data_IF_312366566174
#
_entry.id   IF_312366566174
#
_cell.length_a   1.000
_cell.length_b   1.000
_cell.length_c   1.000
_cell.angle_alpha   90.00
_cell.angle_beta   90.00
_cell.angle_gamma   90.00
#
_symmetry.space_group_name_H-M   'P 1'
#
loop_
_entity.id
_entity.type
_entity.pdbx_description
1 polymer ?
#
# COMPACT_ATOMS: atom_id res chain seq x y z
N UNK A 1 -22.01 5.08 19.67
CA UNK A 1 -20.50 5.71 19.84
C UNK A 1 -20.04 6.22 18.59
N UNK A 2 -19.75 7.44 18.53
CA UNK A 2 -19.80 8.32 17.28
C UNK A 2 -18.29 7.24 16.35
N UNK A 3 -19.07 7.09 15.47
CA UNK A 3 -18.20 6.26 14.30
C UNK A 3 -17.38 6.55 13.37
N UNK A 4 -16.56 8.45 14.41
CA UNK A 4 -15.46 8.94 13.47
C UNK A 4 -14.09 9.50 14.01
N UNK A 5 -14.12 8.61 15.56
CA UNK A 5 -12.77 8.62 15.77
C UNK A 5 -11.77 7.73 15.95
N UNK A 6 -10.53 8.00 15.74
CA UNK A 6 -10.11 7.08 15.53
C UNK A 6 -9.64 6.52 16.99
N UNK A 7 -8.64 4.93 16.79
CA UNK A 7 -8.54 4.33 17.44
C UNK A 7 -7.14 4.49 18.01
N UNK A 8 -6.58 4.31 19.40
CA UNK A 8 -5.34 4.65 19.40
C UNK A 8 -5.00 3.09 20.20
N UNK A 9 -3.83 2.52 20.05
CA UNK A 9 -2.41 1.48 20.28
C UNK A 9 -1.29 1.96 20.92
N UNK A 10 -0.95 1.60 22.52
CA UNK A 10 0.30 1.58 22.19
C UNK A 10 0.95 0.25 23.14
N UNK A 11 1.84 -0.09 22.90
CA UNK A 11 2.89 -1.09 23.46
C UNK A 11 4.38 -1.31 22.49
N UNK A 12 6.16 -1.26 23.57
CA UNK A 12 6.34 -1.63 23.74
C UNK A 12 7.86 -0.66 23.22
N UNK A 13 7.20 1.04 23.40
CA UNK A 13 7.50 2.14 23.21
C UNK A 13 6.57 2.81 21.85
N UNK A 14 5.81 1.53 20.87
CA UNK A 14 5.24 2.35 19.89
C UNK A 14 4.07 2.35 19.79
N UNK A 15 3.32 3.68 19.16
CA UNK A 15 1.96 4.23 19.42
C UNK A 15 1.34 3.69 17.72
N UNK A 16 0.32 4.04 17.80
CA UNK A 16 0.11 3.97 16.02
C UNK A 16 -2.15 4.39 16.49
N UNK A 17 -1.90 4.92 15.13
CA UNK A 17 -3.62 5.58 15.42
C UNK A 17 -4.48 5.09 14.04
N UNK A 18 -5.47 4.67 14.31
CA UNK A 18 -6.21 4.02 13.15
C UNK A 18 -7.66 4.08 12.98
N UNK A 19 -7.58 4.67 11.88
CA UNK A 19 -8.84 5.25 11.92
C UNK A 19 -10.61 4.25 11.53
N UNK A 20 -11.26 4.51 11.93
CA UNK A 20 -13.25 3.60 11.75
C UNK A 20 -13.21 3.84 10.07
N UNK A 21 -12.97 4.30 9.61
CA UNK A 21 -13.14 4.66 8.06
C UNK A 21 -11.88 4.29 7.49
N UNK A 22 -12.34 2.53 6.75
CA UNK A 22 -11.54 1.77 6.05
C UNK A 22 -10.34 1.66 6.59
N UNK A 23 -10.02 1.52 7.78
CA UNK A 23 -9.30 1.20 9.12
C UNK A 23 -7.43 2.06 8.96
N UNK A 24 -7.83 2.84 8.10
CA UNK A 24 -6.44 3.89 7.50
C UNK A 24 -5.44 3.86 8.65
N UNK A 25 -4.48 3.42 8.53
CA UNK A 25 -3.65 3.70 9.20
C UNK A 25 -3.31 5.54 9.31
N UNK A 26 -3.25 6.36 10.73
CA UNK A 26 -3.48 8.00 10.73
C UNK A 26 -1.73 7.75 10.89
N UNK A 27 -1.27 7.22 12.06
CA UNK A 27 0.13 7.67 12.58
C UNK A 27 0.74 6.28 12.95
N UNK A 28 1.78 6.27 12.84
CA UNK A 28 2.73 5.32 13.86
C UNK A 28 4.15 5.84 14.13
N UNK A 29 4.17 5.82 15.11
CA UNK A 29 5.34 6.45 16.35
C UNK A 29 6.11 5.26 16.82
N UNK A 30 7.66 5.14 17.46
CA UNK A 30 8.32 4.74 17.69
C UNK A 30 8.73 5.55 18.98
N UNK A 31 8.59 5.89 20.43
CA UNK A 31 8.97 7.10 21.16
C UNK A 31 8.39 8.43 20.42
N UNK A 32 9.32 9.21 20.34
CA UNK A 32 9.55 10.84 19.49
C UNK A 32 9.04 10.47 17.89
N UNK A 33 9.63 9.30 17.32
CA UNK A 33 10.13 8.96 16.25
C UNK A 33 9.18 8.49 14.97
N UNK A 34 8.69 9.65 14.04
CA UNK A 34 7.71 9.59 12.91
C UNK A 34 8.21 8.38 12.55
N UNK A 35 7.53 6.86 11.90
CA UNK A 35 8.14 5.59 11.21
C UNK A 35 7.38 6.38 9.82
N UNK A 36 6.33 6.42 9.46
CA UNK A 36 5.11 6.68 8.62
C UNK A 36 5.49 7.91 8.89
N UNK A 37 4.86 8.97 7.59
CA UNK A 37 4.43 9.83 7.03
C UNK A 37 2.68 10.23 7.40
N UNK A 38 2.94 10.82 8.66
CA UNK A 38 1.13 11.14 9.11
C UNK A 38 0.67 11.36 8.21
N UNK A 39 -1.05 10.64 7.89
CA UNK A 39 -2.01 11.07 6.61
C UNK A 39 -2.40 12.37 6.92
N UNK A 40 -2.92 12.78 8.41
CA UNK A 40 -2.91 14.63 8.23
C UNK A 40 -2.04 15.25 7.24
N UNK A 41 -0.77 14.63 6.97
CA UNK A 41 0.32 15.73 5.97
C UNK A 41 -0.05 15.43 4.59
N UNK A 42 -1.29 14.63 4.33
CA UNK A 42 -0.79 13.67 3.04
C UNK A 42 -1.83 13.74 2.47
N UNK A 43 -2.85 14.67 2.17
CA UNK A 43 -4.12 14.93 1.63
C UNK A 43 -3.93 14.37 0.60
N UNK A 44 -5.22 13.39 0.16
CA UNK A 44 -5.08 12.81 -1.60
C UNK A 44 -4.15 11.85 -2.22
N UNK A 45 -2.84 11.86 -0.90
CA UNK A 45 -1.77 10.51 -1.59
C UNK A 45 -2.24 9.40 -0.95
N UNK A 46 -3.39 9.03 -0.39
CA UNK A 46 -3.44 7.31 0.63
C UNK A 46 -2.52 7.39 1.42
N UNK A 47 -2.25 7.46 2.04
CA UNK A 47 -1.09 7.41 3.34
C UNK A 47 -1.62 6.43 4.21
N UNK A 48 -1.85 5.32 4.55
CA UNK A 48 -1.68 4.21 5.75
C UNK A 48 -3.57 4.05 5.19
N UNK A 49 -3.43 4.20 3.67
CA UNK A 49 -4.94 3.31 3.02
C UNK A 49 -4.43 1.67 3.04
N UNK A 50 -5.64 1.52 2.98
CA UNK A 50 -5.75 -0.41 3.22
C UNK A 50 -6.27 -0.44 1.61
N UNK A 51 -5.90 -1.32 0.39
CA UNK A 51 -6.57 -0.96 -0.68
C UNK A 51 -7.15 -2.17 -1.31
N UNK A 52 -8.18 -2.33 -1.13
CA UNK A 52 -9.16 -3.53 -1.26
C UNK A 52 -10.26 -3.20 -2.01
N UNK A 53 -11.08 -4.11 -3.00
CA UNK A 53 -10.64 -4.65 -3.41
C UNK A 53 -9.50 -5.03 -4.66
N UNK A 54 -9.39 -4.16 -4.90
CA UNK A 54 -8.13 -3.99 -5.38
C UNK A 54 -7.12 -3.09 -5.54
N UNK A 55 -5.65 -3.29 -5.44
CA UNK A 55 -4.71 -2.13 -5.15
C UNK A 55 -4.30 -1.57 -6.69
N UNK A 56 -4.20 -0.42 -6.64
CA UNK A 56 -3.41 0.22 -7.45
C UNK A 56 -4.79 0.97 -8.51
N UNK A 57 -4.55 0.96 -9.81
CA UNK A 57 -5.30 1.14 -10.64
C UNK A 57 -6.07 -0.17 -10.94
N UNK A 58 -7.53 0.11 -12.06
CA UNK A 58 -8.21 -0.62 -12.89
C UNK A 58 -8.31 0.29 -13.94
N UNK A 59 -7.78 0.01 -14.83
CA UNK A 59 -8.25 1.07 -16.12
C UNK A 59 -9.78 1.21 -16.54
N UNK A 60 -9.75 2.51 -16.81
CA UNK A 60 -11.07 2.64 -17.53
C UNK A 60 -12.44 2.71 -16.66
N UNK A 61 -11.78 2.59 -15.45
CA UNK A 61 -13.13 1.78 -14.15
C UNK A 61 -13.68 0.75 -14.96
N UNK A 62 -12.84 0.10 -15.43
CA UNK A 62 -13.98 -1.13 -15.97
C UNK A 62 -13.17 -2.46 -16.10
N UNK A 63 -14.06 -3.52 -15.64
CA UNK A 63 -13.73 -5.14 -15.94
C UNK A 63 -14.41 -6.11 -16.37
N UNK A 64 -13.58 -7.27 -16.93
CA UNK A 64 -14.67 -7.85 -17.49
C UNK A 64 -14.44 -9.53 -16.62
N UNK A 65 -15.89 -10.31 -15.98
CA UNK A 65 -15.60 -11.13 -14.99
C UNK A 65 -16.75 -12.23 -15.87
N UNK A 66 -16.24 -13.65 -15.58
CA UNK A 66 -17.06 -14.49 -15.81
C UNK A 66 -18.41 -13.58 -17.18
N UNK A 67 -17.93 -13.26 -18.17
CA UNK A 67 -18.42 -12.75 -19.47
C UNK A 67 -19.21 -11.42 -19.32
N UNK A 68 -19.54 -11.22 -18.06
CA UNK A 68 -20.50 -9.75 -17.74
C UNK A 68 -19.16 -8.61 -17.65
N UNK A 69 -19.54 -7.83 -18.35
CA UNK A 69 -18.70 -6.27 -18.24
C UNK A 69 -19.53 -5.34 -16.47
N UNK A 70 -18.51 -5.16 -15.81
CA UNK A 70 -18.70 -4.26 -14.58
C UNK A 70 -17.62 -2.84 -14.92
N UNK A 71 -18.91 -1.35 -13.96
CA UNK A 71 -18.24 -0.50 -14.56
C UNK A 71 -17.90 0.09 -12.65
N UNK A 72 -16.79 0.16 -12.43
CA UNK A 72 -15.86 0.49 -11.21
C UNK A 72 -16.08 2.28 -11.43
N UNK A 73 -16.32 3.02 -9.75
CA UNK A 73 -16.27 4.28 -9.49
C UNK A 73 -15.06 4.88 -10.55
N UNK A 74 -15.17 6.14 -11.09
CA UNK A 74 -13.78 6.40 -11.60
C UNK A 74 -13.15 7.23 -10.53
N UNK A 75 -12.16 7.07 -9.65
CA UNK A 75 -11.63 7.58 -8.49
C UNK A 75 -10.24 8.89 -9.26
N UNK A 76 -9.89 8.62 -10.70
CA UNK A 76 -8.48 9.31 -11.33
C UNK A 76 -9.33 9.53 -12.27
N UNK A 77 -9.60 11.10 -12.19
CA UNK A 77 -10.08 11.70 -13.66
C UNK A 77 -9.32 11.76 -14.58
N UNK A 78 -8.16 11.72 -14.07
CA UNK A 78 -7.10 12.55 -15.82
C UNK A 78 -7.02 11.13 -16.28
N UNK A 79 -7.13 10.11 -15.67
CA UNK A 79 -6.79 8.71 -16.72
C UNK A 79 -8.07 8.24 -17.17
N UNK A 80 -9.70 8.33 -15.81
CA UNK A 80 -10.60 7.55 -16.45
C UNK A 80 -10.08 6.03 -15.46
N UNK A 81 -9.23 5.69 -14.53
CA UNK A 81 -8.77 4.97 -13.58
C UNK A 81 -9.74 4.85 -12.48
N UNK A 82 -10.19 3.44 -11.85
CA UNK A 82 -10.48 3.19 -10.45
C UNK A 82 -9.70 2.74 -9.77
N UNK A 83 -9.01 3.92 -8.84
CA UNK A 83 -7.80 3.90 -8.08
C UNK A 83 -8.03 3.13 -6.69
N UNK A 84 -7.56 1.91 -6.26
CA UNK A 84 -7.12 1.58 -4.93
C UNK A 84 -8.69 1.08 -4.27
N UNK A 85 -9.50 0.76 -5.03
CA UNK A 85 -10.63 0.00 -4.58
C UNK A 85 -11.78 0.50 -3.84
N UNK A 86 -12.49 0.02 -2.52
CA UNK A 86 -13.72 0.73 -2.53
C UNK A 86 -13.35 0.68 -0.51
N UNK A 87 -12.41 0.04 0.16
CA UNK A 87 -12.66 -0.41 1.30
C UNK A 87 -12.27 1.06 2.25
N UNK A 88 -11.67 1.66 1.05
CA UNK A 88 -11.17 3.45 2.46
C UNK A 88 -12.41 4.26 2.80
N UNK A 89 -13.71 3.75 2.17
CA UNK A 89 -14.55 4.73 2.44
C UNK A 89 -15.53 3.88 3.83
N UNK A 90 -15.29 2.30 3.45
CA UNK A 90 -16.19 1.63 4.51
C UNK A 90 -15.94 1.81 5.88
N UNK A 91 -17.19 2.02 6.63
CA UNK A 91 -16.96 2.15 8.08
C UNK A 91 -17.09 1.10 8.89
N UNK A 92 -16.02 0.80 9.63
CA UNK A 92 -15.79 -0.01 10.57
C UNK A 92 -16.39 0.02 11.76
N UNK A 93 -16.29 -1.22 12.64
CA UNK A 93 -16.75 -1.08 13.68
C UNK A 93 -15.61 -1.62 14.48
N UNK A 94 -15.25 -0.95 15.63
CA UNK A 94 -14.39 -2.12 16.48
C UNK A 94 -15.00 -3.38 17.08
N UNK A 95 -14.71 -4.47 16.90
CA UNK A 95 -15.11 -5.62 17.57
C UNK A 95 -14.34 -6.16 18.73
N UNK A 96 -12.71 -5.49 18.63
CA UNK A 96 -12.09 -6.14 20.46
C UNK A 96 -11.00 -5.20 20.14
N UNK A 97 -10.41 -4.40 21.63
CA UNK A 97 -9.79 -3.87 21.71
C UNK A 97 -8.96 -4.06 23.36
N UNK A 98 -7.35 -3.93 22.99
CA UNK A 98 -6.82 -4.17 24.06
C UNK A 98 -5.76 -2.71 24.10
N UNK A 99 -4.88 -2.75 24.99
CA UNK A 99 -4.24 -1.14 24.91
C UNK A 99 -3.02 -1.60 23.97
N UNK A 100 -2.63 -2.20 23.32
CA UNK A 100 -1.70 -3.11 22.14
C UNK A 100 -2.42 -3.60 21.35
N UNK A 101 -3.68 -3.80 20.94
CA UNK A 101 -4.11 -4.05 19.84
C UNK A 101 -5.65 -3.59 19.30
N UNK A 102 -6.50 -3.46 18.43
CA UNK A 102 -7.17 -3.05 17.84
C UNK A 102 -8.38 -4.44 16.76
N UNK A 103 -8.46 -4.90 17.10
CA UNK A 103 -9.51 -5.49 15.81
C UNK A 103 -10.91 -4.78 15.40
N UNK A 104 -10.78 -4.54 13.94
CA UNK A 104 -11.76 -4.08 13.06
C UNK A 104 -13.02 -4.72 11.89
N UNK A 105 -14.08 -4.48 12.40
CA UNK A 105 -14.70 -5.36 11.28
C UNK A 105 -15.77 -4.30 10.60
N UNK A 106 -16.31 -4.84 8.97
CA UNK A 106 -17.06 -3.99 8.19
C UNK A 106 -17.58 -5.32 7.03
N UNK A 107 -18.80 -4.39 6.76
CA UNK A 107 -19.47 -5.81 5.86
C UNK A 107 -18.80 -4.51 4.26
N UNK A 108 -18.74 -4.75 3.33
CA UNK A 108 -18.53 -4.18 1.75
C UNK A 108 -19.93 -4.71 1.12
N UNK A 109 -20.70 -4.53 1.06
CA UNK A 109 -21.72 -4.08 -0.02
C UNK A 109 -21.45 -4.36 -1.30
N UNK A 110 -22.05 -5.14 -1.38
CA UNK A 110 -22.52 -5.42 -3.09
C UNK A 110 -22.94 -4.20 -3.54
N UNK A 111 -21.75 -3.77 -5.51
CA UNK A 111 -22.86 -3.06 -5.76
C UNK A 111 -22.32 -3.62 -7.47
N UNK A 112 -23.09 -2.10 -8.05
CA UNK A 112 -23.19 -2.31 -9.24
C UNK A 112 -21.81 -2.01 -10.63
N UNK A 113 -20.91 -2.03 -9.48
CA UNK A 113 -19.59 -2.19 -10.30
C UNK A 113 -18.94 -3.22 -9.78
N UNK A 114 -19.04 -3.92 -8.39
CA UNK A 114 -18.71 -4.43 -7.86
C UNK A 114 -19.50 -5.58 -7.29
N UNK A 115 -20.08 -6.59 -8.13
CA UNK A 115 -21.28 -7.01 -7.25
C UNK A 115 -20.73 -8.60 -6.36
N UNK A 116 -20.24 -8.03 -5.46
CA UNK A 116 -19.61 -8.65 -4.88
C UNK A 116 -19.22 -8.57 -3.25
N UNK A 117 -20.36 -8.74 -2.50
CA UNK A 117 -20.46 -8.57 -0.95
C UNK A 117 -19.03 -9.09 -0.12
N UNK A 118 -18.40 -8.71 0.76
CA UNK A 118 -17.03 -8.93 1.30
C UNK A 118 -17.39 -8.48 2.91
N UNK A 119 -17.44 -9.80 3.98
CA UNK A 119 -16.65 -9.26 5.32
C UNK A 119 -15.18 -8.80 4.77
N UNK A 120 -14.98 -8.06 5.80
CA UNK A 120 -13.72 -7.28 6.06
C UNK A 120 -13.42 -7.38 7.41
N UNK A 121 -12.24 -7.80 7.96
CA UNK A 121 -11.62 -7.57 9.03
C UNK A 121 -10.13 -6.95 9.16
N UNK A 122 -9.73 -6.05 9.89
CA UNK A 122 -8.56 -5.53 10.23
C UNK A 122 -8.25 -6.00 11.60
N UNK A 123 -6.44 -6.66 11.79
CA UNK A 123 -5.70 -6.32 13.29
C UNK A 123 -4.95 -5.20 13.11
N UNK A 124 -5.10 -4.58 13.90
CA UNK A 124 -3.44 -3.94 14.43
C UNK A 124 -2.91 -3.76 16.01
N UNK A 125 -1.90 -4.79 15.96
CA UNK A 125 -1.16 -4.48 16.98
C UNK A 125 0.35 -3.99 17.01
N UNK A 126 0.85 -3.90 18.03
CA UNK A 126 2.01 -3.50 18.84
C UNK A 126 2.56 -3.80 19.51
N UNK A 127 4.37 -3.96 19.37
CA UNK A 127 4.61 -4.85 20.43
C UNK A 127 6.48 -4.26 20.42
N UNK A 128 7.11 -4.38 21.33
CA UNK A 128 8.64 -4.49 21.37
C UNK A 128 9.14 -5.02 20.02
N UNK A 129 8.53 -6.40 20.21
CA UNK A 129 9.20 -7.69 19.72
C UNK A 129 8.82 -7.62 17.95
N UNK A 130 7.96 -6.72 17.46
CA UNK A 130 7.62 -6.70 16.53
C UNK A 130 6.97 -5.39 15.77
N UNK A 131 7.21 -4.63 16.36
CA UNK A 131 7.07 -2.74 15.77
C UNK A 131 4.96 -2.99 15.95
N UNK A 132 4.92 -2.32 14.57
CA UNK A 132 3.45 -2.52 14.36
C UNK A 132 3.54 -3.76 13.33
N UNK A 133 2.41 -4.72 13.83
CA UNK A 133 1.91 -5.54 12.73
C UNK A 133 0.29 -5.02 12.35
N UNK A 134 0.15 -5.25 10.95
CA UNK A 134 -0.96 -4.96 10.22
C UNK A 134 -1.78 -5.96 9.40
N UNK A 135 -3.17 -6.95 9.85
CA UNK A 135 -3.56 -7.50 9.20
C UNK A 135 -5.00 -7.60 8.61
N UNK A 136 -4.78 -7.25 7.21
CA UNK A 136 -6.45 -7.84 6.44
C UNK A 136 -6.75 -8.96 6.15
N UNK A 137 -7.94 -9.10 6.33
CA UNK A 137 -8.76 -10.39 6.20
C UNK A 137 -10.26 -10.57 5.42
N UNK A 138 -10.51 -10.79 4.48
CA UNK A 138 -11.32 -10.95 3.61
C UNK A 138 -11.98 -11.84 3.23
N UNK A 139 -13.50 -11.98 3.19
CA UNK A 139 -14.30 -13.29 2.87
C UNK A 139 -15.48 -13.00 2.44
N UNK A 140 -15.57 -13.63 1.02
CA UNK A 140 -16.70 -13.44 0.19
C UNK A 140 -17.97 -14.08 0.54
N UNK A 141 -19.09 -13.29 0.57
CA UNK A 141 -20.28 -13.80 1.09
C UNK A 141 -21.34 -13.10 -0.17
N UNK A 142 -22.21 -14.51 -0.77
CA UNK A 142 -22.97 -13.91 -1.66
C UNK A 142 -23.98 -13.71 -1.22
N UNK A 143 -24.89 -12.62 -1.60
CA UNK A 143 -26.72 -12.19 -0.54
C UNK A 143 -27.50 -13.83 -0.80
N UNK A 144 -27.15 -14.55 -1.21
CA UNK A 144 -27.93 -15.64 -1.39
C UNK A 144 -27.91 -16.28 -0.18
N UNK A 145 -26.88 -16.62 0.18
CA UNK A 145 -26.41 -16.80 1.80
C UNK A 145 -26.37 -16.48 2.83
N UNK A 146 -26.98 -15.22 2.65
CA UNK A 146 -27.33 -14.22 3.98
C UNK A 146 -28.57 -14.25 4.76
N UNK A 147 -29.78 -14.95 3.78
CA UNK A 147 -31.00 -14.79 4.86
C UNK A 147 -31.13 -15.53 6.38
N UNK A 148 -29.71 -15.78 6.87
CA UNK A 148 -30.01 -16.95 7.91
C UNK A 148 -28.71 -15.92 8.72
N UNK A 149 -28.01 -15.40 7.96
CA UNK A 149 -26.40 -14.83 8.83
C UNK A 149 -27.03 -13.30 9.47
N UNK A 150 -27.06 -12.70 10.92
CA UNK A 150 -26.48 -11.73 11.27
C UNK A 150 -25.59 -11.62 10.94
N UNK A 151 -25.30 -10.04 10.11
CA UNK A 151 -23.93 -9.39 9.88
C UNK A 151 -23.19 -9.24 11.09
N UNK A 152 -21.82 -9.77 11.33
CA UNK A 152 -20.97 -9.25 11.91
C UNK A 152 -20.78 -9.95 13.55
N UNK A 153 -21.61 -11.14 13.16
CA UNK A 153 -21.70 -12.07 14.65
C UNK A 153 -21.05 -13.14 14.98
N UNK A 154 -20.26 -13.42 13.65
CA UNK A 154 -18.88 -14.83 13.11
C UNK A 154 -17.90 -14.25 13.73
N UNK A 155 -17.73 -14.81 14.95
CA UNK A 155 -16.48 -14.89 15.50
C UNK A 155 -15.25 -14.52 14.22
N UNK A 156 -14.42 -13.86 14.09
CA UNK A 156 -13.52 -13.78 13.56
C UNK A 156 -12.42 -14.99 13.57
N UNK A 157 -12.08 -15.70 12.66
CA UNK A 157 -10.95 -17.13 12.78
C UNK A 157 -9.98 -16.11 13.88
N UNK A 158 -9.75 -16.94 14.65
CA UNK A 158 -8.43 -17.20 15.44
C UNK A 158 -7.66 -17.26 14.67
N UNK A 159 -6.36 -15.77 14.62
CA UNK A 159 -5.29 -15.84 13.36
C UNK A 159 -4.72 -17.36 14.11
N UNK A 160 -4.13 -17.75 13.09
CA UNK A 160 -3.33 -19.28 13.08
C UNK A 160 -1.74 -18.56 13.96
N UNK A 161 -1.82 -19.60 14.94
CA UNK A 161 -1.13 -19.08 15.43
C UNK A 161 0.40 -19.35 15.04
N UNK A 162 0.98 -18.33 14.98
CA UNK A 162 2.75 -17.83 13.88
C UNK A 162 3.69 -18.68 15.18
N UNK A 163 3.84 -19.80 15.27
CA UNK A 163 4.41 -21.02 15.46
C UNK A 163 5.91 -20.36 14.71
N UNK A 164 6.14 -19.31 15.13
CA UNK A 164 7.80 -19.02 14.84
C UNK A 164 8.87 -20.28 15.66
N UNK A 165 8.93 -21.37 15.48
CA UNK A 165 9.98 -21.90 16.11
C UNK A 165 11.48 -20.69 16.64
N UNK A 166 11.76 -20.37 17.22
CA UNK A 166 13.01 -19.32 17.64
C UNK A 166 13.84 -20.30 16.63
N UNK A 167 14.61 -19.42 15.81
CA UNK A 167 15.28 -19.88 14.68
C UNK A 167 16.70 -19.80 15.41
N UNK A 168 17.03 -21.18 15.84
CA UNK A 168 18.49 -21.31 16.30
C UNK A 168 19.61 -20.47 16.29
N UNK A 169 20.12 -20.02 17.62
CA UNK A 169 20.82 -18.89 17.29
C UNK A 169 22.34 -18.90 15.50
N UNK A 170 22.20 -17.80 15.28
CA UNK A 170 23.49 -17.87 14.26
C UNK A 170 24.49 -17.22 15.50
N UNK A 171 25.17 -18.05 15.87
CA UNK A 171 26.10 -17.83 16.47
C UNK A 171 27.49 -17.01 15.32
N UNK A 172 27.32 -15.07 16.05
CA UNK A 172 28.28 -14.64 15.77
C UNK A 172 29.93 -15.25 15.21
N UNK A 173 30.18 -15.38 14.16
CA UNK A 173 31.11 -15.90 13.65
C UNK A 173 32.18 -14.73 13.79
N UNK A 174 32.75 -15.17 14.63
CA UNK A 174 34.35 -14.28 14.85
C UNK A 174 35.22 -14.37 14.10
N UNK A 175 36.40 -13.21 13.61
CA UNK A 175 37.14 -12.99 12.35
C UNK A 175 37.99 -13.82 12.36
N UNK A 176 37.91 -15.34 11.51
CA UNK A 176 39.00 -15.80 11.62
C UNK A 176 40.85 -14.90 10.86
N UNK A 177 41.70 -15.13 11.60
CA UNK A 177 42.79 -14.56 11.24
C UNK A 177 43.22 -15.79 10.50
N UNK A 178 44.10 -14.82 9.14
CA UNK A 178 44.37 -15.85 7.82
C UNK A 178 45.91 -16.65 8.46
N UNK A 179 45.58 -17.70 8.07
CA UNK A 179 47.25 -18.71 8.57
C UNK A 179 47.74 -18.64 7.74
N UNK A 180 48.80 -17.98 7.90
CA UNK A 180 50.11 -17.98 7.45
C UNK A 180 50.83 -19.49 6.57
N UNK A 181 51.26 -19.37 6.08
CA UNK A 181 51.61 -21.08 6.01
C UNK A 181 53.10 -20.76 5.90
N UNK A 182 53.84 -21.67 6.32
CA UNK A 182 55.37 -21.36 6.69
C UNK A 182 56.35 -21.73 5.43
N UNK A 183 57.30 -21.44 5.43
CA UNK A 183 58.53 -21.91 5.08
C UNK A 183 59.85 -21.69 5.78
N UNK A 184 60.76 -22.32 5.52
CA UNK A 184 61.59 -22.86 6.36
C UNK A 184 63.39 -22.05 6.84
N UNK A 185 63.29 -22.28 7.77
CA UNK A 185 64.98 -22.25 7.88
C UNK A 185 65.50 -21.52 7.42
N UNK A 186 66.84 -20.41 8.64
CA UNK A 186 68.23 -20.97 8.71
C UNK A 186 68.74 -19.43 9.35
N UNK A 187 69.46 -19.98 10.71
CA UNK A 187 70.44 -18.96 11.04
C UNK A 187 70.73 -17.80 12.27
N UNK A 188 71.07 -18.49 13.48
CA UNK A 188 71.76 -18.36 14.50
C UNK A 188 72.06 -16.82 14.71
N UNK A 189 71.63 -16.88 15.94
CA UNK A 189 72.61 -16.09 17.26
C UNK A 189 72.59 -14.07 17.44
N UNK A 190 72.71 -14.06 19.15
CA UNK A 190 72.27 -12.69 19.37
C UNK A 190 73.13 -11.80 20.19
N UNK A 191 72.60 -10.23 19.90
CA UNK A 191 73.12 -9.57 20.60
C UNK A 191 72.24 -8.04 20.49
N UNK A 192 71.83 -7.57 21.66
CA UNK A 192 72.61 -6.78 22.83
C UNK A 192 71.43 -6.23 23.64
N UNK A 193 71.42 -6.34 24.93
CA UNK A 193 71.04 -5.31 25.99
C UNK A 193 71.49 -3.52 26.03
N UNK A 194 70.66 -2.78 25.92
CA UNK A 194 70.86 -1.98 26.83
C UNK A 194 69.85 -0.98 27.71
N UNK A 195 69.83 -0.85 28.61
CA UNK A 195 69.08 -0.67 29.83
C UNK A 195 69.21 1.00 30.31
N UNK A 196 68.40 2.22 30.27
CA UNK A 196 68.55 3.55 30.97
C UNK A 196 67.13 4.01 30.43
N UNK A 197 66.75 5.13 31.59
CA UNK A 197 66.09 5.44 32.68
C UNK A 197 64.90 6.05 33.11
N UNK A 198 64.36 5.52 34.03
CA UNK A 198 63.93 6.69 35.36
C UNK A 198 63.38 7.91 34.87
N UNK A 199 62.29 8.45 35.37
CA UNK A 199 61.27 9.42 36.31
C UNK A 199 60.05 9.16 36.38
N UNK A 200 59.07 9.18 37.11
CA UNK A 200 58.65 9.32 38.47
C UNK A 200 58.42 10.83 38.53
N UNK A 201 57.95 11.75 38.77
CA UNK A 201 56.56 11.38 39.56
C UNK A 201 55.44 12.88 40.03
N UNK A 202 54.84 12.65 40.68
CA UNK A 202 54.11 13.64 41.60
C UNK A 202 52.71 14.59 41.55
N UNK A 203 51.81 14.58 42.46
CA UNK A 203 50.17 14.40 41.87
C UNK A 203 50.39 16.55 42.71
N UNK A 204 49.32 16.71 43.06
CA UNK A 204 48.77 17.42 43.60
C UNK A 204 47.23 17.89 44.05
N UNK A 205 46.14 17.44 44.89
CA UNK A 205 44.78 18.00 45.35
C UNK A 205 44.51 19.74 45.15
N UNK A 206 43.69 19.81 45.06
CA UNK A 206 42.87 21.24 45.58
C UNK A 206 41.70 22.04 45.40
N UNK A 207 40.94 21.51 46.41
CA UNK A 207 39.76 22.21 46.75
C UNK A 207 39.39 23.56 46.53
N UNK A 208 38.21 24.09 46.65
CA UNK A 208 36.83 24.16 46.99
C UNK A 208 36.24 25.31 47.26
N UNK A 209 34.75 25.28 47.33
CA UNK A 209 34.06 26.33 48.11
C UNK A 209 33.09 27.19 47.42
N UNK A 210 31.36 26.44 47.64
CA UNK A 210 30.28 27.17 47.63
C UNK A 210 29.76 28.42 47.68
N UNK A 211 28.78 28.61 47.00
CA UNK A 211 27.37 29.42 47.54
C UNK A 211 26.03 29.62 46.44
N UNK A 212 25.29 29.39 46.40
CA UNK A 212 23.76 29.03 47.43
C UNK A 212 22.74 29.90 46.74
N UNK A 213 21.96 29.64 46.12
CA UNK A 213 20.19 30.02 46.42
C UNK A 213 19.59 31.27 45.66
N UNK A 214 18.40 30.87 44.91
CA UNK A 214 17.64 30.67 45.44
C UNK A 214 16.44 30.86 44.13
N UNK A 215 15.16 30.09 44.36
CA UNK A 215 14.26 30.63 43.44
C UNK A 215 13.47 31.56 44.05
N UNK A 216 12.52 31.84 43.17
CA UNK A 216 10.75 32.32 43.54
C UNK A 216 10.16 32.64 42.62
N UNK A 217 8.90 31.82 42.00
CA UNK A 217 7.92 32.32 41.47
C UNK A 217 7.07 33.19 41.35
N UNK A 218 6.32 34.14 41.24
CA UNK A 218 5.00 34.48 41.10
C UNK A 218 4.15 35.22 39.78
N UNK A 219 3.43 34.53 38.73
CA UNK A 219 2.20 34.90 38.68
C UNK A 219 1.56 35.80 37.76
N UNK A 220 0.41 35.22 36.77
CA UNK A 220 -0.15 35.77 35.49
C UNK A 220 -0.89 36.62 35.77
N UNK A 221 -1.32 37.81 35.20
CA UNK A 221 -2.18 37.76 34.82
C UNK A 221 -2.94 38.74 33.22
N UNK A 222 -3.84 38.20 32.59
CA UNK A 222 -4.68 38.92 31.59
C UNK A 222 -4.79 40.02 31.01
N UNK A 223 -4.74 39.74 29.39
CA UNK A 223 -5.61 40.67 28.90
C UNK A 223 -5.04 40.68 27.02
N UNK A 224 -6.50 40.77 26.28
CA UNK A 224 -6.85 41.51 24.99
C UNK A 224 -5.88 41.26 23.75
N UNK A 225 -6.27 40.74 22.89
CA UNK A 225 -7.23 41.09 21.73
C UNK A 225 -5.76 41.64 20.70
N UNK A 226 -6.31 41.16 19.34
CA UNK A 226 -6.11 41.82 18.00
C UNK A 226 -6.59 40.48 17.01
N UNK A 227 -7.66 40.55 16.12
CA UNK A 227 -7.58 39.63 14.98
C UNK A 227 -6.53 40.56 14.06
N UNK A 228 -6.30 39.92 13.17
CA UNK A 228 -6.77 40.51 11.45
C UNK A 228 -7.31 39.42 10.57
N UNK A 229 -8.29 39.08 9.96
CA UNK A 229 -8.33 39.59 8.50
C UNK A 229 -7.91 38.87 7.81
N UNK A 230 -8.56 38.29 7.08
CA UNK A 230 -8.05 37.33 5.97
C UNK A 230 -7.41 37.46 4.47
N UNK A 231 -6.55 36.76 3.94
CA UNK A 231 -6.35 37.60 2.23
C UNK A 231 -6.39 35.86 1.73
N UNK A 232 -7.60 35.62 1.18
CA UNK A 232 -7.36 35.03 -0.27
C UNK A 232 -6.51 34.86 -0.84
N UNK A 233 -5.59 34.16 -1.15
CA UNK A 233 -4.25 34.16 -1.93
C UNK A 233 -4.71 32.96 -2.89
N UNK A 234 -4.98 32.67 -4.11
CA UNK A 234 -4.79 31.90 -5.27
C UNK A 234 -3.69 31.49 -5.67
N UNK A 235 -2.57 30.37 -5.19
CA UNK A 235 -1.52 30.53 -6.00
C UNK A 235 -1.82 29.98 -7.41
N UNK A 236 -0.52 30.55 -8.43
CA UNK A 236 -1.20 30.48 -9.87
C UNK A 236 -0.89 28.84 -10.92
N UNK A 237 -1.61 28.81 -11.71
CA UNK A 237 -1.51 27.51 -12.48
C UNK A 237 0.15 27.25 -12.80
N UNK A 238 0.50 26.50 -12.66
CA UNK A 238 1.45 26.07 -13.77
C UNK A 238 1.72 25.53 -15.04
N UNK A 239 1.23 26.35 -15.91
CA UNK A 239 1.31 25.76 -17.57
C UNK A 239 2.86 24.73 -17.76
N UNK A 240 2.45 23.80 -18.06
CA UNK A 240 3.51 22.75 -18.58
C UNK A 240 3.77 23.56 -20.20
N UNK A 241 4.65 23.21 -20.84
CA UNK A 241 5.07 23.43 -21.85
C UNK A 241 4.80 22.60 -23.22
N UNK A 242 4.02 22.90 -24.10
CA UNK A 242 3.42 22.26 -25.02
C UNK A 242 4.91 21.24 -25.97
N UNK A 243 4.59 20.36 -26.09
CA UNK A 243 5.58 19.19 -26.85
C UNK A 243 5.09 19.67 -27.86
N UNK A 244 5.76 20.39 -28.88
CA UNK A 244 5.12 20.00 -30.47
C UNK A 244 5.49 18.74 -31.39
N UNK A 245 4.27 18.31 -31.95
CA UNK A 245 4.12 17.03 -32.55
C UNK A 245 4.30 17.27 -33.49
N UNK A 246 4.97 17.05 -34.37
CA UNK A 246 5.25 17.13 -36.28
C UNK A 246 4.18 16.34 -36.86
N UNK A 247 3.61 16.67 -37.37
CA UNK A 247 2.77 15.98 -38.15
C UNK A 247 2.83 15.12 -39.21
N UNK A 248 1.80 13.89 -38.96
CA UNK A 248 1.77 12.39 -39.91
C UNK A 248 0.81 12.89 -40.94
N UNK A 249 1.46 13.17 -41.88
CA UNK A 249 0.49 12.62 -42.99
C UNK A 249 -0.53 11.42 -43.21
N UNK A 250 -1.96 11.55 -43.41
CA UNK A 250 -2.92 10.91 -43.41
C UNK A 250 -2.59 10.20 -44.78
N UNK A 251 -2.83 8.82 -45.20
CA UNK A 251 -2.92 8.36 -46.30
C UNK A 251 -4.59 8.09 -46.78
N UNK A 252 -4.89 8.37 -47.94
CA UNK A 252 -6.07 8.64 -48.24
C UNK A 252 -6.36 7.12 -48.61
N UNK A 253 -8.02 6.71 -48.57
CA UNK A 253 -8.55 5.28 -48.72
C UNK A 253 -9.26 5.59 -50.08
N UNK A 254 -8.73 4.46 -50.84
CA UNK A 254 -9.21 3.91 -51.85
C UNK A 254 -10.53 3.00 -51.93
N UNK A 255 -11.43 3.69 -53.11
CA UNK A 255 -13.00 3.43 -53.22
C UNK A 255 -13.20 1.98 -53.13
N UNK A 256 -14.59 1.93 -53.52
CA UNK A 256 -15.95 0.80 -53.59
C UNK A 256 -15.65 0.42 -55.01
N UNK A 257 -15.73 -0.76 -54.84
CA UNK A 257 -16.27 -1.24 -56.71
C UNK A 257 -17.75 -1.73 -56.26
N UNK A 258 -18.41 -1.60 -57.22
CA UNK A 258 -20.31 -1.83 -57.36
C UNK A 258 -20.21 -3.21 -58.43
N UNK A 259 -21.28 -3.51 -58.11
CA UNK A 259 -21.33 -4.64 -59.18
C UNK A 259 -23.10 -5.05 -58.92
N UNK A 260 -23.84 -4.34 -59.86
CA UNK A 260 -25.47 -4.14 -60.29
C UNK A 260 -25.71 -5.61 -60.68
N UNK A 261 -27.08 -6.06 -60.39
CA UNK A 261 -27.79 -6.82 -61.59
C UNK A 261 -29.34 -6.41 -61.01
N UNK A 262 -30.36 -6.07 -62.09
CA UNK A 262 -31.43 -5.88 -62.82
C UNK A 262 -32.07 -7.17 -62.79
N UNK A 263 -33.32 -7.37 -62.17
CA UNK A 263 -34.36 -7.87 -63.11
C UNK A 263 -35.95 -7.25 -62.59
N UNK A 264 -36.70 -7.05 -63.72
CA UNK A 264 -37.99 -6.34 -63.19
C UNK A 264 -39.37 -7.35 -63.23
N UNK A 265 -40.37 -7.17 -62.31
CA UNK A 265 -41.52 -7.57 -62.36
C UNK A 265 -42.26 -8.65 -62.45
N UNK A 266 -43.76 -8.90 -62.67
CA UNK A 266 -44.69 -7.83 -62.68
C UNK A 266 -46.02 -8.85 -61.54
N UNK A 267 -47.02 -7.86 -61.44
CA UNK A 267 -48.06 -7.91 -60.64
C UNK A 267 -48.99 -9.23 -61.11
N UNK A 268 -49.79 -9.33 -60.03
CA UNK A 268 -51.50 -9.44 -59.79
C UNK A 268 -51.80 -9.64 -58.51
N UNK A 269 -52.63 -9.25 -57.31
CA UNK A 269 -54.50 -9.16 -57.97
C UNK A 269 -55.15 -10.12 -57.44
N UNK A 270 -55.63 -9.39 -55.94
CA UNK A 270 -57.18 -10.47 -55.96
C UNK A 270 -57.72 -10.12 -54.33
N UNK A 271 -59.04 -9.16 -54.31
CA UNK A 271 -59.56 -8.77 -53.16
C UNK A 271 -60.56 -10.29 -52.61
N UNK A 272 -60.82 -10.43 -51.14
CA UNK A 272 -61.91 -10.85 -51.02
C UNK A 272 -61.48 -10.13 -49.21
N UNK A 273 -62.71 -9.27 -48.52
CA UNK A 273 -63.05 -9.61 -47.38
C UNK A 273 -64.18 -11.12 -47.63
N UNK A 274 -64.93 -11.39 -46.34
CA UNK A 274 -64.98 -11.10 -45.35
C UNK A 274 -64.99 -12.06 -44.07
N UNK A 275 -65.17 -11.20 -42.79
CA UNK A 275 -66.21 -11.93 -41.73
C UNK A 275 -65.77 -11.34 -40.35
N UNK A 276 -66.43 -10.53 -39.66
CA UNK A 276 -66.22 -10.35 -38.06
C UNK A 276 -66.47 -11.24 -37.42
N UNK A 277 -65.51 -11.61 -36.33
CA UNK A 277 -65.51 -12.72 -35.10
C UNK A 277 -64.79 -11.54 -34.05
N UNK A 278 -65.68 -11.23 -33.26
CA UNK A 278 -65.00 -10.90 -31.55
C UNK A 278 -64.66 -11.69 -30.98
N UNK A 279 -64.08 -11.67 -30.63
CA UNK A 279 -62.85 -12.26 -29.23
C UNK A 279 -61.73 -11.93 -28.42
N UNK A 280 -61.87 -10.96 -27.86
CA UNK A 280 -60.94 -10.67 -26.40
C UNK A 280 -60.59 -11.44 -26.32
N UNK A 281 -58.94 -11.71 -25.95
CA UNK A 281 -58.19 -12.18 -25.31
C UNK A 281 -57.01 -11.08 -25.10
N UNK A 282 -56.67 -10.44 -24.19
CA UNK A 282 -55.71 -9.70 -23.87
C UNK A 282 -54.29 -10.68 -23.93
N UNK A 283 -53.04 -10.50 -24.92
CA UNK A 283 -52.28 -11.19 -24.93
C UNK A 283 -51.43 -10.44 -23.30
N UNK A 284 -51.20 -11.36 -22.67
CA UNK A 284 -50.54 -11.02 -21.81
C UNK A 284 -48.87 -11.12 -22.16
N UNK A 285 -48.40 -9.93 -22.68
CA UNK A 285 -47.16 -10.26 -22.55
C UNK A 285 -46.32 -10.47 -20.99
N UNK A 286 -45.82 -11.55 -20.81
CA UNK A 286 -45.59 -12.26 -20.14
C UNK A 286 -44.19 -11.64 -20.31
N UNK A 287 -43.74 -10.64 -19.29
CA UNK A 287 -42.80 -10.48 -19.02
C UNK A 287 -41.62 -11.94 -18.67
N UNK A 288 -41.20 -12.52 -19.47
CA UNK A 288 -40.19 -12.89 -18.97
C UNK A 288 -38.67 -12.42 -18.02
N UNK A 289 -39.43 -12.84 -16.12
CA UNK A 289 -38.34 -12.61 -15.51
C UNK A 289 -36.99 -12.66 -16.06
N UNK A 290 -36.09 -12.11 -15.75
CA UNK A 290 -34.86 -12.41 -16.22
C UNK A 290 -34.24 -13.46 -15.50
N UNK A 291 -34.25 -14.83 -15.86
CA UNK A 291 -33.50 -15.95 -14.58
C UNK A 291 -32.27 -15.32 -13.59
N UNK A 292 -32.67 -15.55 -12.21
CA UNK A 292 -31.41 -15.29 -11.50
C UNK A 292 -30.40 -15.13 -12.43
N UNK A 293 -29.57 -14.13 -12.21
CA UNK A 293 -28.18 -14.09 -12.95
C UNK A 293 -27.56 -15.08 -11.76
N UNK A 294 -26.42 -16.12 -12.14
CA UNK A 294 -25.90 -16.96 -11.61
C UNK A 294 -25.12 -16.37 -10.62
N UNK A 295 -25.16 -16.91 -9.25
CA UNK A 295 -24.48 -16.08 -8.16
C UNK A 295 -22.96 -16.51 -8.91
N UNK A 296 -22.01 -15.65 -8.47
CA UNK A 296 -20.61 -16.04 -9.55
C UNK A 296 -19.74 -16.80 -7.56
N UNK A 297 -19.67 -17.86 -8.73
CA UNK A 297 -18.63 -18.70 -7.92
C UNK A 297 -17.72 -18.39 -7.04
N UNK A 298 -16.82 -17.51 -7.70
CA UNK A 298 -16.01 -16.82 -6.54
C UNK A 298 -15.99 -15.37 -7.02
N UNK A 299 -15.24 -14.40 -6.20
CA UNK A 299 -15.32 -12.74 -6.07
C UNK A 299 -13.68 -12.71 -6.74
N UNK A 300 -13.51 -12.01 -7.56
CA UNK A 300 -12.07 -11.46 -8.11
C UNK A 300 -11.94 -10.36 -7.28
N UNK A 301 -10.48 -10.69 -6.34
CA UNK A 301 -10.07 -9.55 -5.32
C UNK A 301 -8.54 -9.47 -5.41
N UNK A 302 -8.03 -8.06 -5.43
CA UNK A 302 -6.95 -8.31 -5.02
C UNK A 302 -6.71 -7.15 -3.52
N UNK A 303 -5.46 -6.88 -2.81
CA UNK A 303 -5.23 -6.20 -1.81
C UNK A 303 -4.38 -5.67 -1.72
N UNK A 304 -3.65 -4.62 -1.00
CA UNK A 304 -2.58 -3.90 -0.45
C UNK A 304 -2.84 -2.90 0.84
N UNK A 305 -1.36 -2.44 0.93
CA UNK A 305 -1.65 -1.51 2.01
C UNK A 305 -0.75 -0.34 1.74
N UNK A 306 -0.54 0.88 2.07
CA UNK A 306 0.17 2.29 1.57
C UNK A 306 0.51 2.83 2.48
N UNK A 307 1.39 2.56 3.42
CA UNK A 307 2.20 3.29 4.56
C UNK A 307 3.46 4.17 3.62
N UNK A 308 3.20 4.91 4.03
CA UNK A 308 4.73 6.04 3.63
C UNK A 308 5.24 5.95 4.87
N UNK A 309 6.80 4.90 4.40
CA UNK A 309 7.75 4.89 5.70
C UNK A 309 8.68 6.67 5.76
N UNK A 310 9.37 6.84 6.42
CA UNK A 310 10.19 8.16 7.11
C UNK A 310 10.61 8.07 8.05
N UNK A 311 12.13 8.23 8.11
CA UNK A 311 13.01 7.87 9.28
C UNK A 311 12.90 9.12 10.42
N UNK A 312 11.63 9.23 11.13
CA UNK A 312 12.13 10.30 12.38
C UNK A 312 11.34 11.65 11.43
N UNK A 313 10.84 12.16 9.98
CA UNK A 313 10.74 13.19 9.75
C UNK A 313 11.87 13.56 8.49
N UNK A 314 13.04 12.32 8.52
CA UNK A 314 14.48 13.13 8.07
C UNK A 314 13.90 13.33 6.49
N UNK A 315 14.78 14.07 5.67
CA UNK A 315 14.31 14.21 4.35
C UNK A 315 15.02 13.37 3.46
N UNK A 316 13.75 12.95 3.14
CA UNK A 316 14.28 11.17 1.77
C UNK A 316 15.76 11.68 0.92
N UNK A 317 16.14 12.82 0.68
CA UNK A 317 17.06 13.24 0.08
C UNK A 317 18.47 12.69 0.73
N UNK A 318 18.35 12.20 2.21
CA UNK A 318 19.42 11.82 2.90
C UNK A 318 19.05 10.28 3.32
N UNK A 319 18.16 9.84 2.84
CA UNK A 319 18.05 8.10 2.99
C UNK A 319 18.11 7.56 2.01
N UNK A 320 18.28 6.14 2.36
CA UNK A 320 18.40 5.10 1.24
C UNK A 320 17.35 3.87 0.94
N UNK A 321 16.70 3.68 0.56
CA UNK A 321 15.66 2.64 0.71
C UNK A 321 16.61 1.17 -0.38
N UNK A 322 16.53 0.23 0.67
CA UNK A 322 16.91 -1.08 0.14
C UNK A 322 16.06 -2.29 0.22
N UNK A 323 15.47 -2.88 -0.96
CA UNK A 323 14.52 -3.31 -1.77
C UNK A 323 14.87 -5.01 -2.38
N UNK A 324 15.07 -6.14 -1.89
CA UNK A 324 15.41 -7.14 -2.74
C UNK A 324 14.37 -7.72 -4.03
N UNK A 325 13.45 -6.99 -4.54
CA UNK A 325 12.72 -7.17 -5.93
C UNK A 325 13.96 -6.94 -7.10
N UNK A 326 13.76 -7.58 -7.54
CA UNK A 326 14.47 -8.11 -8.95
C UNK A 326 13.96 -7.46 -10.32
N UNK A 327 12.85 -7.59 -10.70
CA UNK A 327 12.01 -7.22 -11.83
C UNK A 327 10.74 -5.88 -11.28
N UNK A 328 10.88 -5.03 -12.34
CA UNK A 328 10.16 -3.57 -12.49
C UNK A 328 9.13 -3.69 -13.42
N UNK A 329 8.01 -3.69 -13.42
CA UNK A 329 6.55 -3.04 -14.21
C UNK A 329 6.68 -2.04 -15.05
N UNK A 330 6.81 -2.44 -16.18
CA UNK A 330 6.35 -1.20 -17.36
C UNK A 330 4.72 -0.40 -17.44
N UNK A 331 4.59 0.90 -16.69
CA UNK A 331 3.31 1.24 -16.58
C UNK A 331 3.01 2.66 -18.07
N UNK A 332 1.22 2.55 -18.56
CA UNK A 332 1.22 3.71 -19.09
C UNK A 332 0.41 4.45 -17.82
N UNK A 333 0.42 5.49 -17.52
CA UNK A 333 -0.61 6.40 -17.06
C UNK A 333 -1.77 6.19 -16.41
N UNK A 334 -2.30 5.25 -17.03
CA UNK A 334 -3.58 4.61 -16.74
C UNK A 334 -3.44 3.63 -16.73
N UNK A 335 -2.04 3.01 -15.66
CA UNK A 335 -2.15 1.53 -14.94
C UNK A 335 -1.87 0.74 -15.87
N UNK A 336 -2.21 0.77 -17.64
CA UNK A 336 -1.86 -0.53 -18.21
C UNK A 336 -0.60 -1.13 -18.28
N UNK A 337 -0.42 -2.31 -17.61
CA UNK A 337 1.28 -2.46 -18.23
C UNK A 337 1.48 -3.56 -19.47
N UNK A 338 2.56 -2.43 -19.73
CA UNK A 338 3.27 -2.69 -21.21
C UNK A 338 4.44 -4.02 -21.28
N UNK A 339 5.28 -4.41 -20.27
CA UNK A 339 6.06 -5.05 -20.26
C UNK A 339 6.40 -5.47 -18.77
N UNK A 340 7.93 -5.99 -18.72
CA UNK A 340 8.46 -5.90 -17.32
C UNK A 340 9.86 -5.79 -18.28
N UNK A 341 11.03 -5.31 -17.11
CA UNK A 341 12.08 -5.25 -17.00
C UNK A 341 13.09 -5.86 -15.40
N UNK A 342 14.53 -6.59 -15.56
CA UNK A 342 15.37 -6.58 -14.33
C UNK A 342 15.55 -5.14 -13.79
N UNK A 343 15.48 -4.80 -12.80
CA UNK A 343 15.76 -3.70 -12.19
C UNK A 343 17.34 -3.39 -12.92
N UNK A 344 17.59 -2.05 -12.50
CA UNK A 344 18.38 -1.32 -13.46
C UNK A 344 18.37 0.22 -12.78
N UNK A 345 19.81 0.64 -12.77
CA UNK A 345 19.94 1.98 -12.29
C UNK A 345 18.87 2.76 -11.45
N UNK A 346 18.42 3.72 -11.72
CA UNK A 346 17.49 4.55 -11.03
C UNK A 346 16.20 3.53 -10.20
N UNK A 347 16.14 2.36 -10.70
CA UNK A 347 15.18 1.68 -10.49
C UNK A 347 15.59 0.22 -9.69
N UNK A 348 17.07 -0.06 -9.59
CA UNK A 348 17.96 -0.73 -8.52
C UNK A 348 17.69 -0.53 -6.96
N UNK A 349 16.97 -0.93 -6.25
CA UNK A 349 17.51 -0.99 -4.56
C UNK A 349 17.54 -1.83 -3.80
N UNK A 350 18.07 -2.81 -4.78
CA UNK A 350 19.09 -3.92 -4.29
C UNK A 350 20.01 -3.70 -3.32
N UNK A 351 20.80 -2.96 -3.56
CA UNK A 351 22.17 -2.58 -2.43
C UNK A 351 22.00 -1.38 -1.64
N UNK A 352 20.42 -0.47 -1.64
CA UNK A 352 20.12 0.64 -0.95
C UNK A 352 20.79 1.51 -1.06
N UNK A 353 20.50 2.04 -2.16
CA UNK A 353 20.55 3.25 -3.10
C UNK A 353 20.41 4.08 -2.36
N UNK A 354 20.73 5.61 -2.09
CA UNK A 354 20.38 7.11 -1.93
C UNK A 354 19.06 7.33 -2.85
N UNK A 355 18.13 8.32 -1.99
CA UNK A 355 16.88 8.18 -2.70
C UNK A 355 16.99 9.79 -3.18
N UNK A 356 17.78 10.32 -3.07
CA UNK A 356 18.36 11.44 -4.08
C UNK A 356 18.82 11.22 -5.13
N UNK A 357 17.98 12.27 -6.03
CA UNK A 357 17.88 12.78 -7.80
C UNK A 357 17.03 11.33 -8.82
N UNK A 358 16.53 10.11 -6.93
CA UNK A 358 15.36 9.22 -7.62
C UNK A 358 14.38 9.69 -8.04
N UNK A 359 13.58 9.62 -8.87
CA UNK A 359 11.90 9.35 -8.77
C UNK A 359 11.08 8.01 -9.53
N UNK A 360 10.49 7.40 -8.70
CA UNK A 360 10.47 6.11 -8.42
C UNK A 360 8.35 6.06 -8.04
N UNK A 361 7.50 5.63 -9.43
CA UNK A 361 6.26 5.27 -8.88
C UNK A 361 6.02 3.47 -9.56
N UNK A 362 6.24 2.66 -9.33
CA UNK A 362 6.53 1.70 -10.36
C UNK A 362 6.25 0.37 -9.17
N UNK A 363 5.58 -0.83 -9.70
CA UNK A 363 5.14 -2.01 -9.16
C UNK A 363 6.49 -2.25 -9.43
N UNK A 364 6.99 -3.64 -8.43
CA UNK A 364 8.21 -4.63 -8.66
C UNK A 364 7.65 -5.87 -8.41
N UNK A 365 8.30 -7.11 -8.50
CA UNK A 365 8.12 -8.34 -8.21
C UNK A 365 9.02 -8.99 -8.32
N UNK A 366 9.48 -10.27 -8.30
CA UNK A 366 10.18 -11.17 -8.13
C UNK A 366 11.26 -10.82 -6.64
N UNK A 367 10.47 -11.15 -5.61
CA UNK A 367 10.73 -11.15 -4.57
C UNK A 367 11.01 -12.41 -3.90
N UNK A 368 11.86 -12.54 -2.58
CA UNK A 368 11.91 -13.75 -2.30
C UNK A 368 10.80 -14.60 -1.40
N UNK A 369 10.71 -16.07 -1.65
CA UNK A 369 9.32 -16.64 -0.96
C UNK A 369 9.03 -16.80 0.55
N UNK A 370 10.07 -16.34 0.73
CA UNK A 370 9.83 -16.29 2.51
C UNK A 370 9.32 -15.55 3.03
N UNK A 371 9.31 -14.37 2.15
CA UNK A 371 9.53 -12.87 2.44
C UNK A 371 10.37 -12.56 2.58
N UNK A 372 10.40 -10.71 2.65
CA UNK A 372 10.97 -9.65 2.31
C UNK A 372 11.22 -8.55 2.91
N UNK A 373 12.13 -7.63 3.19
CA UNK A 373 12.47 -6.45 3.96
C UNK A 373 12.38 -5.72 3.12
N UNK A 374 11.87 -4.45 3.07
CA UNK A 374 11.95 -3.02 2.82
C UNK A 374 12.98 -2.14 4.22
N UNK A 375 14.17 -1.65 3.35
CA UNK A 375 14.81 -0.61 4.77
C UNK A 375 14.96 0.77 4.62
N UNK A 376 14.14 1.42 4.94
CA UNK A 376 14.44 3.34 4.84
C UNK A 376 15.78 3.65 5.89
N UNK A 377 17.08 3.66 5.35
CA UNK A 377 17.61 4.20 6.09
C UNK A 377 18.24 5.64 6.07
N UNK A 378 17.98 6.42 7.02
CA UNK A 378 18.62 7.41 7.47
C UNK A 378 20.32 7.92 7.70
N UNK A 379 20.91 8.15 6.34
CA UNK A 379 22.66 8.10 6.22
C UNK A 379 22.87 9.10 7.63
N UNK A 380 23.10 10.05 8.17
CA UNK A 380 23.53 10.54 8.66
C UNK A 380 23.15 10.28 10.17
N UNK A 381 22.01 9.44 10.41
CA UNK A 381 21.57 9.65 12.13
C UNK A 381 21.97 7.88 12.27
N UNK A 382 21.66 6.93 11.01
CA UNK A 382 22.07 5.65 10.63
C UNK A 382 20.49 4.83 11.59
N UNK A 383 19.16 5.61 11.46
CA UNK A 383 18.12 5.51 12.25
C UNK A 383 17.50 4.53 10.56
N UNK A 384 16.68 3.48 11.01
CA UNK A 384 16.48 2.80 10.07
C UNK A 384 14.86 2.34 10.43
N UNK A 385 14.02 2.33 9.55
CA UNK A 385 12.47 1.98 9.52
C UNK A 385 12.75 0.89 8.68
N UNK A 386 11.84 -0.07 8.82
CA UNK A 386 11.82 -1.72 8.24
C UNK A 386 10.38 -1.91 8.06
N UNK A 387 10.14 -2.33 6.76
CA UNK A 387 9.12 -2.82 6.85
C UNK A 387 9.19 -4.37 6.38
N UNK A 388 8.38 -5.49 6.69
CA UNK A 388 8.67 -6.89 6.62
C UNK A 388 7.00 -7.37 6.02
N UNK A 389 7.14 -7.76 4.45
CA UNK A 389 6.01 -8.49 3.91
C UNK A 389 6.22 -9.89 3.71
N UNK A 390 5.23 -10.81 2.85
CA UNK A 390 5.28 -11.57 2.22
C UNK A 390 4.58 -11.74 0.82
N UNK A 391 4.10 -10.60 0.36
CA UNK A 391 3.19 -10.34 -0.47
C UNK A 391 4.21 -10.50 -2.11
N UNK A 392 3.56 -11.36 -2.85
CA UNK A 392 4.18 -10.88 -4.14
C UNK A 392 4.56 -9.74 -5.19
N UNK A 393 4.17 -9.22 -4.78
CA UNK A 393 4.43 -7.83 -5.83
C UNK A 393 4.21 -6.35 -4.30
N UNK A 394 5.00 -5.48 -4.93
CA UNK A 394 5.24 -4.25 -3.96
C UNK A 394 5.21 -2.93 -4.94
N UNK A 395 4.74 -1.67 -4.81
CA UNK A 395 4.52 -0.50 -5.42
C UNK A 395 5.85 -0.06 -4.80
N UNK A 396 6.47 1.16 -5.19
CA UNK A 396 7.75 1.83 -4.61
C UNK A 396 7.21 3.02 -5.04
N UNK A 397 6.48 4.64 -4.55
CA UNK A 397 6.62 5.68 -4.56
C UNK A 397 7.16 6.54 -4.19
N UNK A 398 7.91 7.45 -4.57
CA UNK A 398 9.10 8.30 -3.77
C UNK A 398 8.08 9.76 -3.41
N UNK A 399 6.87 9.51 -3.45
CA UNK A 399 6.23 10.75 -2.64
C UNK A 399 6.30 12.05 -3.39
N UNK A 400 6.53 12.74 -4.61
CA UNK A 400 6.55 13.60 -5.47
C UNK A 400 5.21 14.48 -4.86
N UNK A 401 3.86 13.95 -5.01
CA UNK A 401 2.85 14.47 -4.36
C UNK A 401 2.56 14.93 -2.78
N UNK A 402 3.85 14.40 -2.01
CA UNK A 402 3.96 15.27 -0.60
C UNK A 402 4.86 15.95 -0.49
N UNK A 403 6.04 16.36 -1.89
CA UNK A 403 7.11 17.31 -1.22
C UNK A 403 7.99 16.07 -0.69
N UNK A 404 7.80 14.72 -1.18
CA UNK A 404 8.94 13.71 -0.81
C UNK A 404 9.14 13.62 0.73
N UNK A 405 7.91 14.10 1.65
CA UNK A 405 8.39 13.79 3.13
C UNK A 405 7.73 12.13 3.72
N UNK A 406 8.25 11.17 2.95
CA UNK A 406 8.61 9.61 2.77
C UNK A 406 8.63 8.96 1.81
N UNK A 407 8.18 7.74 1.61
CA UNK A 407 8.52 6.63 0.37
C UNK A 407 7.19 5.58 0.97
N UNK A 408 6.32 5.63 -0.05
CA UNK A 408 5.51 5.01 0.11
C UNK A 408 5.73 3.66 -0.11
N UNK A 409 6.06 2.18 0.35
CA UNK A 409 6.29 0.73 0.25
C UNK A 409 5.00 0.09 0.28
N UNK A 410 4.07 -0.49 -0.61
CA UNK A 410 3.05 -0.94 -0.83
C UNK A 410 3.22 -2.29 -0.62
N UNK A 411 2.87 -3.72 -0.02
CA UNK A 411 2.97 -4.66 0.09
C UNK A 411 1.44 -4.77 -0.97
N UNK A 412 1.64 -5.63 -1.87
CA UNK A 412 0.32 -5.86 -2.86
C UNK A 412 0.11 -7.36 -3.15
N UNK A 413 -0.99 -7.64 -3.47
CA UNK A 413 -1.48 -9.43 -4.19
C UNK A 413 -1.25 -9.61 -5.27
N UNK A 414 -1.05 -8.50 -6.29
CA UNK A 414 -1.70 -8.44 -7.46
C UNK A 414 -1.06 -7.14 -8.12
N UNK A 415 -0.54 -7.13 -9.87
CA UNK A 415 -0.10 -6.06 -9.91
C UNK A 415 -0.91 -4.51 -10.50
N UNK A 416 -0.78 -3.51 -10.94
CA UNK A 416 -1.96 -2.69 -11.84
C UNK A 416 -2.47 -3.55 -12.59
N UNK A 417 -3.69 -3.37 -12.21
CA UNK A 417 -4.97 -3.56 -14.04
C UNK A 417 -5.27 -4.96 -13.56
N UNK A 418 -4.88 -5.47 -12.41
CA UNK A 418 -5.38 -7.01 -12.06
C UNK A 418 -6.32 -7.64 -12.66
N UNK A 419 -7.54 -6.95 -12.09
CA UNK A 419 -9.33 -7.38 -12.63
C UNK A 419 -9.27 -7.48 -14.20
N UNK A 420 -8.41 -6.55 -15.40
CA UNK A 420 -8.34 -7.17 -16.23
C UNK A 420 -7.25 -7.85 -16.84
N UNK A 421 -6.49 -8.08 -16.25
CA UNK A 421 -4.96 -8.93 -16.75
C UNK A 421 -5.41 -10.00 -16.08
N UNK A 422 -5.85 -10.12 -15.24
CA UNK A 422 -6.17 -12.08 -14.49
C UNK A 422 -4.84 -12.18 -13.28
N UNK A 423 -3.86 -11.39 -13.75
CA UNK A 423 -2.29 -11.79 -13.19
C UNK A 423 -2.52 -11.59 -11.64
N UNK A 424 -2.02 -12.96 -10.79
CA UNK A 424 -2.18 -12.42 -9.51
C UNK A 424 -3.70 -12.68 -8.75
N UNK A 425 -4.93 -12.68 -9.47
CA UNK A 425 -5.59 -11.73 -9.19
C UNK A 425 -6.20 -12.82 -7.93
N UNK A 426 -6.90 -12.64 -7.49
CA UNK A 426 -7.76 -13.63 -5.95
C UNK A 426 -8.56 -14.16 -6.84
N UNK A 427 -8.97 -15.25 -6.61
CA UNK A 427 -10.18 -15.66 -6.52
C UNK A 427 -10.81 -16.10 -5.38
N UNK A 428 -11.31 -15.73 -4.26
CA UNK A 428 -12.24 -15.75 -3.08
C UNK A 428 -13.14 -16.32 -3.25
N UNK A 429 -13.17 -17.93 -3.01
CA UNK A 429 -14.55 -18.92 -2.68
C UNK A 429 -14.93 -18.63 -1.35
N UNK A 430 -16.96 -18.77 -1.72
CA UNK A 430 -17.59 -17.84 -0.73
C UNK A 430 -17.33 -18.59 0.50
N UNK A 431 -17.50 -18.13 1.67
CA UNK A 431 -17.28 -18.27 3.29
C UNK A 431 -15.34 -18.74 3.62
N UNK A 432 -14.70 -18.72 2.81
CA UNK A 432 -13.28 -18.88 2.61
C UNK A 432 -12.73 -17.44 3.27
N UNK A 433 -11.99 -17.09 4.38
CA UNK A 433 -11.37 -16.44 4.34
C UNK A 433 -9.45 -16.14 4.03
N UNK A 434 -9.23 -15.25 3.18
CA UNK A 434 -7.95 -14.65 2.56
C UNK A 434 -7.33 -14.06 4.08
N UNK A 435 -6.19 -13.99 4.16
CA UNK A 435 -5.30 -13.33 5.07
C UNK A 435 -4.13 -12.35 3.92
N UNK A 436 -3.51 -11.55 4.36
CA UNK A 436 -2.72 -10.69 4.08
C UNK A 436 -1.79 -9.49 5.17
N UNK A 437 -0.85 -9.54 5.44
CA UNK A 437 0.09 -8.66 6.75
C UNK A 437 1.16 -7.87 6.09
N UNK A 438 1.69 -6.88 7.14
CA UNK A 438 2.65 -6.49 6.73
C UNK A 438 3.51 -6.31 8.33
N UNK A 439 4.71 -5.76 8.74
CA UNK A 439 4.75 -5.72 9.79
C UNK A 439 5.76 -3.86 9.72
N UNK A 440 6.08 -2.85 10.56
CA UNK A 440 6.52 -2.00 10.44
C UNK A 440 7.53 -1.89 12.02
N UNK A 441 9.10 -1.76 11.89
CA UNK A 441 9.83 -1.63 13.00
C UNK A 441 10.68 -0.72 12.90
N UNK A 442 11.11 -0.01 14.44
CA UNK A 442 12.24 1.04 14.63
C UNK A 442 13.80 0.32 14.93
N UNK A 443 14.39 0.59 14.23
CA UNK A 443 16.09 -0.09 14.30
C UNK A 443 17.05 1.27 14.23
N UNK A 444 17.33 1.42 15.59
CA UNK A 444 18.48 1.99 15.81
C UNK A 444 20.02 1.87 16.02
N UNK A 445 20.70 2.31 14.66
CA UNK A 445 22.15 1.82 15.13
C UNK A 445 22.54 2.13 16.99
N UNK A 446 23.45 0.69 17.11
CA UNK A 446 23.86 1.46 18.42
C UNK A 446 25.22 2.33 18.24
#
# INVERSE_FOLDING_TARGET
>A
MDATNPVSITGGGYSAQISLLGGQLLNLTHHEDELIVPAAKTEGAFAGAVLAPWPNRTKGGRYTFNGVEHLLPVSEEATGAALHGLLMDLPLRVISQKESEVQLAGWLESSEGYPFGLDIALTYRVSADLGLAATLMARYRPEELTEDATPGQDELPAEPEDTVEPSEGLEAAAPETPEDESNEDTGAEPAEADQAGTDQAEAAEGEGVEHEFAASASEDPSAEGSEPAGSEAAAPDAEVPDAEVPDAEVPEDPEAEASERDSSGPSEGSEAEPTETDASTASESTETDPSPTPVPQTAPFGAGFHPYLTAGGASLRECRLRLPARTMLKTKADGTVTGRKTVAQDFDLTNGPLLSGRTIDHAFTDLPEEGWTAELIHGPSGFVVRMIADSPWVQVYTGERIDRAGVAVEPMTCPPNALNSGEDLIHLEPGKWFRMGYSIEAIRAA
#
